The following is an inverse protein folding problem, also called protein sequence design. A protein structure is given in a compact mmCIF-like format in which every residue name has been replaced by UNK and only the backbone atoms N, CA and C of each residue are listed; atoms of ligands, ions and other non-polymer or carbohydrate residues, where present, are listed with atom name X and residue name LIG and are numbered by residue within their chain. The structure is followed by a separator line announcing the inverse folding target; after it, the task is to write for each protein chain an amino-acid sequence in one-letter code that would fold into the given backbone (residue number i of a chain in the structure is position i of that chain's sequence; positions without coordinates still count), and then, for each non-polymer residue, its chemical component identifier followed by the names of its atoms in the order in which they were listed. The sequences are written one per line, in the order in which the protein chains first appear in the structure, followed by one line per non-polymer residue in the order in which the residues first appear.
data_IF_129845194302
#
_entry.id   IF_129845194302
#
_cell.length_a   1.000
_cell.length_b   1.000
_cell.length_c   1.000
_cell.angle_alpha   90.00
_cell.angle_beta   90.00
_cell.angle_gamma   90.00
#
_symmetry.space_group_name_H-M   'P 1'
#
loop_
_entity.id
_entity.type
_entity.pdbx_description
1 polymer ?
#
# COMPACT_ATOMS: atom_id res chain seq x y z
N UNK A 1 25.94 -12.16 -3.74
CA UNK A 1 25.24 -13.64 -2.66
C UNK A 1 26.08 -14.11 -2.14
N UNK A 2 25.88 -14.33 -0.95
CA UNK A 2 27.48 -15.23 0.05
C UNK A 2 26.68 -16.39 -0.08
N UNK A 3 27.36 -17.62 -0.06
CA UNK A 3 27.13 -19.07 -0.16
C UNK A 3 25.89 -19.04 0.88
N UNK A 4 26.25 -18.89 2.18
CA UNK A 4 25.51 -18.60 3.64
C UNK A 4 24.10 -18.34 3.13
N UNK A 5 23.78 -17.52 2.33
CA UNK A 5 22.34 -17.07 2.11
C UNK A 5 21.43 -17.90 0.62
N UNK A 6 22.25 -18.16 0.05
CA UNK A 6 21.76 -19.98 -1.00
C UNK A 6 21.94 -20.90 -0.20
N UNK A 7 22.15 -21.51 0.91
CA UNK A 7 21.96 -22.71 1.62
C UNK A 7 20.63 -21.91 2.50
N UNK A 8 20.52 -21.18 3.12
CA UNK A 8 19.51 -20.48 4.00
C UNK A 8 17.97 -20.61 3.15
N UNK A 9 18.08 -19.65 1.54
CA UNK A 9 17.22 -19.88 1.19
C UNK A 9 16.79 -21.04 0.21
N UNK A 10 17.92 -22.19 0.31
CA UNK A 10 17.34 -23.42 -0.89
C UNK A 10 17.19 -24.63 0.65
N UNK A 11 17.53 -24.28 1.76
CA UNK A 11 16.84 -24.85 3.30
C UNK A 11 15.59 -24.50 3.25
N UNK A 12 15.27 -23.21 3.36
CA UNK A 12 13.55 -23.13 2.87
C UNK A 12 12.93 -23.21 2.27
N UNK A 13 13.48 -23.61 0.75
CA UNK A 13 12.77 -23.94 -0.21
C UNK A 13 12.58 -25.72 0.37
N UNK A 14 13.38 -26.28 0.84
CA UNK A 14 13.48 -27.82 1.22
C UNK A 14 12.91 -28.15 2.81
N UNK A 15 12.14 -27.18 3.77
CA UNK A 15 11.09 -27.13 4.28
C UNK A 15 9.46 -26.70 4.62
N UNK A 16 9.32 -26.78 3.10
CA UNK A 16 7.83 -26.05 2.75
C UNK A 16 7.32 -27.76 2.95
N UNK A 17 6.26 -27.42 4.06
CA UNK A 17 5.11 -28.35 4.52
C UNK A 17 3.99 -27.87 3.76
N UNK A 18 3.59 -28.48 3.18
CA UNK A 18 2.42 -27.56 2.44
C UNK A 18 1.10 -27.70 3.65
N UNK A 19 1.22 -28.99 3.71
CA UNK A 19 -0.36 -29.39 5.21
C UNK A 19 -0.13 -28.09 6.08
N UNK A 20 1.59 -28.54 6.67
CA UNK A 20 1.44 -26.84 7.81
C UNK A 20 0.99 -25.47 7.65
N UNK A 21 2.09 -24.89 6.17
CA UNK A 21 1.20 -23.93 5.25
C UNK A 21 -0.19 -23.47 5.12
N UNK A 22 -1.42 -24.90 4.92
CA UNK A 22 -2.58 -24.54 4.96
C UNK A 22 -3.29 -24.81 6.04
N UNK A 23 -2.43 -25.51 7.33
CA UNK A 23 -2.88 -24.87 8.29
C UNK A 23 -2.98 -23.65 9.01
N UNK A 24 -1.76 -22.91 8.86
CA UNK A 24 -1.45 -21.58 9.43
C UNK A 24 -2.17 -20.65 9.15
N UNK A 25 -2.85 -20.87 7.12
CA UNK A 25 -3.73 -20.26 6.31
C UNK A 25 -5.05 -20.43 7.14
N UNK A 26 -5.42 -21.73 7.38
CA UNK A 26 -6.53 -21.65 7.83
C UNK A 26 -6.72 -21.39 9.20
N UNK A 27 -5.60 -21.08 10.29
CA UNK A 27 -6.13 -20.43 11.48
C UNK A 27 -6.48 -18.97 10.92
N UNK A 28 -5.09 -18.57 9.89
CA UNK A 28 -5.20 -16.99 9.87
C UNK A 28 -6.73 -16.57 9.66
N UNK A 29 -7.63 -17.44 8.37
CA UNK A 29 -8.36 -17.16 8.34
C UNK A 29 -9.73 -16.91 9.42
N UNK A 30 -9.77 -18.38 10.09
CA UNK A 30 -10.59 -18.29 10.85
C UNK A 30 -10.82 -17.26 12.31
N UNK A 31 -9.29 -16.90 12.44
CA UNK A 31 -8.89 -15.28 13.32
C UNK A 31 -9.31 -14.75 12.73
N UNK A 32 -9.13 -13.83 11.63
CA UNK A 32 -9.63 -12.88 11.15
C UNK A 32 -11.07 -13.03 10.63
N UNK A 33 -11.59 -14.07 10.61
CA UNK A 33 -13.45 -14.18 10.76
C UNK A 33 -14.07 -13.56 11.96
N UNK A 34 -13.16 -14.49 13.06
CA UNK A 34 -13.69 -13.94 14.74
C UNK A 34 -13.33 -12.49 14.89
N UNK A 35 -12.72 -11.89 14.34
CA UNK A 35 -12.11 -10.59 14.44
C UNK A 35 -12.73 -9.27 13.66
N UNK A 36 -13.04 -9.88 12.79
CA UNK A 36 -14.32 -9.14 11.89
C UNK A 36 -15.79 -9.01 12.72
N UNK A 37 -15.73 -10.11 13.50
CA UNK A 37 -17.75 -10.47 14.09
C UNK A 37 -17.60 -9.68 15.46
N UNK A 38 -16.21 -9.36 16.09
CA UNK A 38 -16.00 -8.69 17.10
C UNK A 38 -16.57 -7.19 17.25
N UNK A 39 -16.26 -6.63 16.36
CA UNK A 39 -16.37 -5.38 16.34
C UNK A 39 -15.43 -4.32 14.58
N UNK A 40 -16.21 -3.86 14.13
CA UNK A 40 -15.22 -3.21 12.82
C UNK A 40 -14.70 -1.75 13.50
N UNK A 41 -13.24 -1.66 12.73
CA UNK A 41 -12.45 -0.38 12.77
C UNK A 41 -13.09 0.78 12.00
N UNK A 42 -13.63 1.25 12.46
CA UNK A 42 -14.07 2.60 11.08
C UNK A 42 -13.02 2.71 10.30
N UNK A 43 -13.07 3.36 8.88
CA UNK A 43 -11.34 3.56 7.90
C UNK A 43 -11.94 4.61 7.85
N UNK A 44 -10.65 5.25 7.61
CA UNK A 44 -10.01 6.83 7.47
C UNK A 44 -10.68 7.00 6.38
N UNK A 45 -11.60 8.29 6.19
CA UNK A 45 -12.24 8.53 4.53
C UNK A 45 -11.33 9.53 3.95
N UNK A 46 -10.32 10.46 4.84
CA UNK A 46 -9.36 11.06 4.40
C UNK A 46 -8.26 11.05 4.97
N UNK A 47 -7.21 11.53 4.07
CA UNK A 47 -6.00 11.40 4.42
C UNK A 47 -4.97 12.23 4.10
N UNK A 48 -3.93 13.04 5.48
CA UNK A 48 -3.23 14.30 5.01
C UNK A 48 -2.37 12.91 4.30
N UNK A 49 -1.90 14.17 3.55
CA UNK A 49 -0.88 13.64 2.45
C UNK A 49 0.00 15.07 2.19
N UNK A 50 1.44 13.92 2.08
CA UNK A 50 2.71 15.37 1.95
C UNK A 50 3.00 16.03 0.84
N UNK A 51 3.10 17.30 0.30
CA UNK A 51 3.51 17.84 -0.40
C UNK A 51 4.87 16.93 -0.86
N UNK A 52 4.79 17.07 -2.13
CA UNK A 52 5.64 16.38 -3.49
C UNK A 52 6.23 17.72 -4.23
N UNK A 53 7.29 17.68 -4.09
CA UNK A 53 7.98 18.70 -5.54
C UNK A 53 8.22 17.98 -7.10
N UNK A 54 8.39 18.92 -8.16
CA UNK A 54 8.43 18.55 -9.44
C UNK A 54 9.26 17.24 -9.62
N UNK A 55 9.87 16.70 -8.94
CA UNK A 55 10.57 15.17 -9.22
C UNK A 55 9.73 14.45 -8.49
N UNK A 56 8.16 14.51 -8.07
CA UNK A 56 7.62 13.89 -7.46
C UNK A 56 8.15 13.47 -5.93
N UNK A 57 9.36 13.79 -5.10
CA UNK A 57 10.03 13.27 -4.18
C UNK A 57 8.71 14.45 -2.75
N UNK A 58 9.16 13.83 -1.87
CA UNK A 58 8.30 14.54 -0.58
C UNK A 58 9.03 14.98 -0.25
N UNK A 59 8.95 15.84 1.11
CA UNK A 59 9.49 16.45 2.01
C UNK A 59 9.25 18.15 2.20
N UNK A 60 8.04 18.49 1.30
CA UNK A 60 7.55 20.22 1.33
C UNK A 60 6.52 20.31 2.25
N UNK A 61 6.42 20.00 3.48
CA UNK A 61 5.29 19.98 4.49
C UNK A 61 4.10 18.97 3.89
N UNK A 62 2.97 19.77 4.63
CA UNK A 62 2.12 18.66 4.32
C UNK A 62 1.04 19.81 3.62
N UNK A 63 0.16 19.14 2.26
CA UNK A 63 -1.28 19.89 1.84
C UNK A 63 -2.12 20.04 3.44
N UNK A 64 -3.05 21.36 2.43
CA UNK A 64 -3.77 21.58 3.49
C UNK A 64 -5.21 21.21 3.47
N UNK A 65 -5.63 20.87 2.37
CA UNK A 65 -6.47 20.01 2.13
C UNK A 65 -6.19 18.19 2.15
N UNK A 66 -7.11 17.54 3.11
CA UNK A 66 -6.54 15.84 2.79
C UNK A 66 -7.21 15.68 1.13
N UNK A 67 -6.21 14.54 1.20
CA UNK A 67 -7.13 13.84 -0.05
C UNK A 67 -8.67 12.94 0.53
N UNK A 68 -9.61 13.22 -0.23
CA UNK A 68 -10.79 12.57 0.12
C UNK A 68 -11.18 11.19 -0.91
N UNK A 69 -11.12 10.02 -0.03
CA UNK A 69 -11.22 8.77 -0.67
C UNK A 69 -13.02 8.66 -1.65
N UNK A 70 -13.74 9.89 -1.49
CA UNK A 70 -14.81 10.21 -2.47
C UNK A 70 -14.29 10.40 -3.99
N UNK A 71 -13.62 10.82 -4.05
CA UNK A 71 -12.77 11.34 -5.27
C UNK A 71 -12.73 10.19 -6.61
N UNK A 72 -12.45 9.47 -5.67
CA UNK A 72 -12.18 8.06 -6.39
C UNK A 72 -13.06 7.03 -6.49
N UNK A 73 -14.24 6.70 -5.48
CA UNK A 73 -14.64 5.27 -4.94
C UNK A 73 -16.52 6.40 -4.13
N UNK A 74 -17.27 5.48 -4.59
CA UNK A 74 -18.91 5.55 -4.12
C UNK A 74 -18.74 5.15 -2.76
N UNK A 75 -19.15 6.08 -1.90
CA UNK A 75 -19.04 5.20 0.00
C UNK A 75 -20.35 5.57 0.12
N UNK A 76 -21.05 4.33 -0.58
CA UNK A 76 -22.22 4.04 -0.32
C UNK A 76 -21.84 2.86 0.94
N UNK A 77 -23.30 2.40 1.83
CA UNK A 77 -23.05 1.32 2.92
C UNK A 77 -22.15 0.50 2.68
N UNK A 78 -22.23 -0.60 1.54
CA UNK A 78 -21.68 -1.57 1.24
C UNK A 78 -20.27 -1.14 0.98
N UNK A 79 -19.52 -0.62 0.27
CA UNK A 79 -18.23 0.25 0.25
C UNK A 79 -17.70 0.73 1.58
N UNK A 80 -18.24 1.22 2.34
CA UNK A 80 -18.06 1.66 4.28
C UNK A 80 -18.00 0.62 4.61
N UNK A 81 -18.76 -0.76 4.93
CA UNK A 81 -18.98 -1.63 5.63
C UNK A 81 -17.25 -2.57 4.93
N UNK A 82 -17.34 -2.51 3.63
CA UNK A 82 -16.05 -3.41 2.68
C UNK A 82 -14.50 -2.52 3.38
N UNK A 83 -14.69 -1.37 3.34
CA UNK A 83 -13.48 -0.56 3.96
C UNK A 83 -13.50 -0.74 5.29
N UNK A 84 -14.11 -0.44 6.30
CA UNK A 84 -14.38 -1.16 7.55
C UNK A 84 -13.59 -2.70 7.54
N UNK A 85 -13.88 -3.31 6.95
CA UNK A 85 -13.30 -4.67 7.20
C UNK A 85 -11.99 -4.55 6.68
N UNK A 86 -11.59 -4.28 6.12
CA UNK A 86 -10.03 -4.33 5.47
C UNK A 86 -9.62 -3.39 6.31
N UNK A 87 -9.79 -2.08 6.80
CA UNK A 87 -8.64 -1.37 8.34
C UNK A 87 -8.92 -2.53 9.48
N UNK A 88 -9.86 -2.69 9.96
CA UNK A 88 -9.69 -4.11 10.98
C UNK A 88 -8.98 -5.19 10.36
N UNK A 89 -8.93 -5.43 8.98
CA UNK A 89 -8.01 -7.05 8.94
C UNK A 89 -6.39 -5.92 8.60
N UNK A 90 -6.35 -4.99 8.59
CA UNK A 90 -4.44 -4.40 8.88
C UNK A 90 -4.21 -3.70 9.89
N UNK A 91 -5.51 -3.46 11.11
CA UNK A 91 -4.93 -3.42 12.33
C UNK A 91 -4.41 -4.52 13.32
N UNK A 92 -5.13 -6.20 12.41
CA UNK A 92 -4.82 -6.87 13.31
C UNK A 92 -3.55 -7.69 12.84
N UNK A 93 -3.54 -7.52 11.28
CA UNK A 93 -2.40 -7.95 11.08
C UNK A 93 -1.16 -7.14 11.59
N UNK A 94 -1.47 -5.81 11.46
CA UNK A 94 -0.08 -5.14 12.26
C UNK A 94 0.03 -5.41 13.64
N UNK A 95 -1.06 -5.66 14.36
CA UNK A 95 -0.55 -6.44 16.12
C UNK A 95 -0.18 -7.68 16.31
N UNK A 96 0.30 -8.28 15.00
CA UNK A 96 0.50 -9.38 14.95
C UNK A 96 2.29 -9.42 14.76
N UNK A 97 2.34 -8.45 14.00
CA UNK A 97 3.93 -8.53 13.09
C UNK A 97 4.96 -7.52 13.55
N UNK A 98 4.10 -5.93 14.11
CA UNK A 98 4.41 -5.17 14.35
C UNK A 98 5.23 -4.32 13.05
N UNK A 99 4.45 -3.82 12.05
CA UNK A 99 4.80 -2.98 10.97
C UNK A 99 5.16 -1.20 10.94
N UNK A 100 5.97 -0.96 10.74
CA UNK A 100 6.30 0.95 10.87
C UNK A 100 5.23 1.05 9.60
N UNK A 101 5.15 0.22 8.59
CA UNK A 101 4.15 0.69 7.50
C UNK A 101 3.33 0.02 6.86
N UNK A 102 2.19 -0.24 6.80
CA UNK A 102 1.58 -1.03 5.73
C UNK A 102 0.28 -0.68 5.39
N UNK A 103 0.22 -0.96 4.07
CA UNK A 103 -1.48 -0.09 2.94
C UNK A 103 -2.24 -1.07 2.43
N UNK A 104 -3.34 -0.70 2.32
CA UNK A 104 -3.90 -1.40 1.42
C UNK A 104 -4.43 -0.68 -0.13
N UNK A 105 -4.40 -1.20 -1.20
CA UNK A 105 -4.70 0.17 -2.06
C UNK A 105 -5.71 -0.65 -3.55
N UNK A 106 -6.59 0.02 -3.67
CA UNK A 106 -7.21 -0.31 -4.77
C UNK A 106 -6.81 0.72 -6.45
N UNK A 107 -7.25 -0.17 -7.26
CA UNK A 107 -7.23 0.56 -8.66
C UNK A 107 -8.32 1.44 -8.86
N UNK A 108 -8.26 2.36 -9.24
CA UNK A 108 -9.12 3.71 -9.82
C UNK A 108 -9.21 3.59 -11.28
N UNK A 109 -10.07 3.53 -11.74
CA UNK A 109 -10.12 3.82 -13.60
C UNK A 109 -10.50 4.98 -13.84
N UNK A 110 -10.93 6.05 -12.71
CA UNK A 110 -11.87 7.34 -12.96
C UNK A 110 -11.23 7.84 -12.42
N UNK A 111 -10.40 9.12 -11.74
CA UNK A 111 -10.04 9.42 -10.30
C UNK A 111 -10.39 11.10 -11.11
N UNK A 112 -11.24 11.63 -10.23
CA UNK A 112 -11.80 12.85 -10.19
C UNK A 112 -11.07 14.05 -9.03
N UNK A 113 -9.87 14.36 -9.46
CA UNK A 113 -9.16 15.11 -8.08
C UNK A 113 -9.56 16.67 -8.38
N UNK A 114 -10.14 17.65 -7.17
CA UNK A 114 -10.26 19.11 -7.38
C UNK A 114 -8.91 19.67 -7.92
N UNK A 115 -9.05 20.65 -8.78
CA UNK A 115 -7.59 21.42 -9.21
C UNK A 115 -7.03 21.69 -8.86
N UNK A 116 -7.05 21.64 -7.22
CA UNK A 116 -5.87 22.24 -6.63
C UNK A 116 -4.69 21.22 -5.97
N UNK A 117 -4.86 20.00 -6.39
CA UNK A 117 -4.41 18.56 -6.31
C UNK A 117 -3.31 18.74 -7.53
N UNK A 118 -3.46 19.31 -8.72
CA UNK A 118 -2.46 18.88 -10.07
C UNK A 118 -1.65 19.69 -9.41
N UNK A 119 -1.59 20.36 -8.08
CA UNK A 119 0.32 21.04 -7.97
C UNK A 119 0.71 19.68 -6.73
N UNK A 120 -0.02 18.82 -6.47
CA UNK A 120 -0.03 17.63 -5.61
C UNK A 120 0.78 16.28 -6.59
N UNK A 121 -0.25 16.19 -7.31
CA UNK A 121 0.09 15.03 -8.24
C UNK A 121 0.70 14.30 -9.48
N UNK A 122 0.64 16.07 -9.97
CA UNK A 122 0.74 16.04 -10.82
C UNK A 122 -0.45 16.07 -12.30
N UNK A 123 0.08 16.09 -13.31
CA UNK A 123 -1.66 15.98 -14.25
C UNK A 123 -2.01 14.69 -14.30
N UNK A 124 -2.44 14.14 -13.28
CA UNK A 124 -3.21 12.97 -13.37
C UNK A 124 -4.39 12.68 -14.00
N UNK A 125 -5.11 13.02 -14.20
CA UNK A 125 -6.47 13.42 -14.71
C UNK A 125 -7.10 12.46 -15.42
N UNK A 126 -6.00 11.73 -16.54
CA UNK A 126 -6.37 10.60 -17.48
C UNK A 126 -6.31 9.39 -17.29
N UNK A 127 -5.02 9.06 -16.29
CA UNK A 127 -4.65 7.83 -16.23
C UNK A 127 -5.16 7.19 -14.93
N UNK A 128 -5.61 5.50 -15.38
CA UNK A 128 -6.11 4.77 -13.54
C UNK A 128 -4.85 5.35 -12.66
N UNK A 129 -5.44 4.96 -11.57
CA UNK A 129 -4.43 5.42 -10.15
C UNK A 129 -4.84 3.91 -9.41
N UNK A 130 -3.53 3.95 -8.72
CA UNK A 130 -3.67 2.83 -7.03
C UNK A 130 -3.82 3.96 -6.08
N UNK A 131 -4.71 3.97 -5.68
CA UNK A 131 -5.69 4.58 -4.45
C UNK A 131 -5.72 3.98 -3.14
N UNK A 132 -4.72 4.39 -2.31
CA UNK A 132 -4.75 4.22 -0.46
C UNK A 132 -5.93 3.59 -0.48
N UNK A 133 -6.68 2.72 0.62
CA UNK A 133 -8.23 3.08 1.20
C UNK A 133 -7.43 2.29 2.67
N UNK A 134 -6.61 2.27 3.11
CA UNK A 134 -6.41 2.31 4.44
C UNK A 134 -5.11 1.67 4.34
N UNK A 135 -4.18 2.68 5.51
CA UNK A 135 -3.02 2.21 6.38
C UNK A 135 -2.56 2.21 7.91
N UNK A 136 -1.50 1.89 8.00
CA UNK A 136 -0.73 2.08 8.94
C UNK A 136 1.13 2.86 9.17
N UNK A 137 1.36 3.65 9.74
CA UNK A 137 3.08 4.29 9.76
C UNK A 137 2.44 6.08 9.38
N UNK A 138 4.04 6.26 9.03
CA UNK A 138 3.64 7.69 8.62
C UNK A 138 3.04 8.49 7.26
N UNK A 139 2.58 9.55 7.43
CA UNK A 139 1.82 9.89 6.20
C UNK A 139 2.42 9.89 4.73
N UNK A 140 1.65 9.78 3.68
CA UNK A 140 2.85 9.31 2.65
C UNK A 140 1.39 9.44 1.45
N UNK A 141 1.68 9.75 0.35
CA UNK A 141 1.07 9.69 -0.99
C UNK A 141 -0.58 8.98 -1.18
N UNK A 142 -1.66 9.54 -1.51
CA UNK A 142 -2.66 8.61 -1.26
C UNK A 142 -3.37 7.73 -2.55
N UNK A 143 -2.93 8.60 -3.55
CA UNK A 143 -2.52 8.15 -4.99
C UNK A 143 -1.26 8.04 -5.34
N UNK A 144 -1.61 7.14 -6.97
CA UNK A 144 0.25 6.03 -7.53
C UNK A 144 -0.78 6.27 -8.99
N UNK A 145 -0.13 7.11 -9.80
CA UNK A 145 -0.19 7.16 -11.35
C UNK A 145 0.35 5.17 -12.06
N UNK A 146 -1.09 4.90 -12.64
CA UNK A 146 -0.72 3.52 -12.71
C UNK A 146 -0.09 3.86 -14.79
N UNK A 147 1.30 4.23 -14.55
CA UNK A 147 1.94 4.50 -16.04
C UNK A 147 3.32 4.23 -15.85
N UNK A 148 4.21 3.65 -16.78
CA UNK A 148 5.42 3.00 -16.26
C UNK A 148 6.05 4.49 -16.35
N UNK A 149 6.00 5.91 -16.31
CA UNK A 149 7.27 6.85 -16.08
C UNK A 149 6.89 6.69 -14.52
N UNK A 150 6.18 6.89 -13.93
CA UNK A 150 5.94 7.04 -12.40
C UNK A 150 6.24 5.98 -11.35
N UNK A 151 5.93 4.46 -12.51
CA UNK A 151 6.25 2.86 -11.88
C UNK A 151 8.51 2.60 -11.61
N UNK A 152 8.62 3.86 -12.28
CA UNK A 152 10.69 3.55 -12.50
C UNK A 152 10.87 4.13 -11.01
N UNK A 153 10.23 5.36 -10.23
CA UNK A 153 10.12 5.49 -9.08
C UNK A 153 9.53 5.23 -8.12
N UNK A 154 8.24 4.64 -8.52
CA UNK A 154 7.07 4.17 -7.03
C UNK A 154 7.07 2.92 -6.90
N UNK A 155 7.04 1.82 -6.42
CA UNK A 155 7.38 0.86 -6.06
C UNK A 155 5.55 0.19 -6.10
N UNK A 156 5.24 1.08 -5.69
CA UNK A 156 4.04 0.46 -5.33
C UNK A 156 3.18 0.11 -7.00
N UNK A 157 3.04 1.09 -7.63
CA UNK A 157 2.51 1.29 -9.02
C UNK A 157 4.02 0.64 -9.93
N UNK A 158 5.08 -0.20 -9.61
CA UNK A 158 5.40 -1.22 -10.42
C UNK A 158 5.10 -2.28 -9.99
N UNK A 159 4.90 -2.58 -9.00
CA UNK A 159 4.40 -3.85 -8.13
C UNK A 159 2.94 -4.07 -8.89
N UNK A 160 1.95 -3.46 -8.60
CA UNK A 160 1.07 -3.34 -9.21
C UNK A 160 1.11 -3.46 -10.91
N UNK A 161 1.51 -2.43 -11.55
CA UNK A 161 1.61 -3.14 -13.38
C UNK A 161 2.60 -4.01 -13.51
N UNK A 162 3.81 -5.16 -12.78
CA UNK A 162 4.27 -5.95 -13.26
C UNK A 162 3.36 -7.26 -12.67
N UNK A 163 2.73 -6.95 -12.06
CA UNK A 163 2.00 -8.40 -11.15
C UNK A 163 2.97 -9.15 -10.36
N UNK A 164 3.93 -8.41 -9.95
CA UNK A 164 5.38 -9.10 -9.18
C UNK A 164 5.58 -8.31 -8.13
N UNK A 165 5.11 -9.27 -6.45
CA UNK A 165 5.69 -8.29 -5.55
C UNK A 165 7.03 -7.58 -5.16
N UNK A 166 7.26 -6.99 -4.95
CA UNK A 166 8.59 -6.04 -4.49
C UNK A 166 9.01 -6.49 -3.32
N UNK A 167 10.56 -7.25 -3.21
CA UNK A 167 10.78 -7.34 -1.76
C UNK A 167 11.92 -6.30 -1.88
N UNK A 168 12.58 -5.11 -0.82
CA UNK A 168 13.34 -4.73 -0.52
C UNK A 168 13.61 -5.00 1.18
N UNK A 169 15.22 -5.51 0.30
CA UNK A 169 15.93 -6.14 2.05
C UNK A 169 16.68 -4.95 2.69
N UNK A 170 17.16 -4.09 2.18
CA UNK A 170 17.84 -2.92 1.96
C UNK A 170 17.42 -1.61 1.71
N UNK A 171 16.68 -0.92 1.75
CA UNK A 171 16.35 0.23 1.18
C UNK A 171 16.89 1.37 0.92
N UNK A 172 18.25 2.17 1.78
CA UNK A 172 19.58 2.76 0.88
C UNK A 172 20.08 2.04 -0.11
N UNK A 173 20.72 0.56 0.13
CA UNK A 173 21.40 -0.17 -0.78
C UNK A 173 20.47 -0.22 -2.37
N UNK A 174 19.50 -0.44 -2.26
CA UNK A 174 17.95 -0.60 -3.15
C UNK A 174 17.79 0.63 -3.89
N UNK A 175 17.73 2.00 -3.43
CA UNK A 175 17.87 3.03 -3.88
C UNK A 175 18.56 3.35 -4.83
N UNK A 176 20.41 3.35 -3.87
CA UNK A 176 21.57 3.51 -4.74
C UNK A 176 21.90 2.95 -6.18
N UNK A 177 21.19 1.35 -6.03
CA UNK A 177 20.75 0.63 -7.06
C UNK A 177 19.78 0.97 -7.70
N UNK A 178 19.29 2.22 -7.97
CA UNK A 178 17.73 2.12 -8.66
C UNK A 178 16.89 1.76 -8.93
N UNK A 179 16.62 1.48 -7.70
CA UNK A 179 15.09 0.42 -7.42
C UNK A 179 14.00 1.76 -6.80
N UNK A 180 12.90 1.36 -7.55
CA UNK A 180 11.81 2.29 -7.13
C UNK A 180 11.25 1.97 -6.13
N UNK A 181 12.04 3.48 -5.45
CA UNK A 181 11.47 3.92 -4.02
C UNK A 181 11.94 5.27 -3.81
N UNK A 182 10.90 5.79 -3.38
CA UNK A 182 11.19 7.08 -2.51
C UNK A 182 10.83 7.22 -1.07
N UNK A 183 11.47 7.86 -0.10
CA UNK A 183 10.47 8.01 0.68
C UNK A 183 9.58 9.33 0.48
N UNK A 184 9.02 9.25 1.80
CA UNK A 184 8.15 10.49 2.07
C UNK A 184 7.87 10.35 4.01
#
# INVERSE_FOLDING_TARGET
MSEKARTLFTQLQTEFDEMRYLQDISRLRMELSRRLSEGLVEAPLQYRVPRVSEDNTCGFGMVQNPFELKWAFDLDEKNRLRLNRLNTALHWLNEMVTLDWLGIYQKAEEFHQPAYIDDIYGNSSTSPNLIKLCYIGAPSRAAFPLNETFAQQSNNSRSFLSQNPILIQDVEKAVAEGAPYYEC
#
